data_IF_613857196867
#
_entry.id   IF_613857196867
#
_cell.length_a   1.000
_cell.length_b   1.000
_cell.length_c   1.000
_cell.angle_alpha   90.00
_cell.angle_beta   90.00
_cell.angle_gamma   90.00
#
_symmetry.space_group_name_H-M   'P 1'
#
loop_
_entity.id
_entity.type
_entity.pdbx_description
1 polymer ?
#
# COMPACT_ATOMS: atom_id res chain seq x y z
N UNK A 1 -7.13 6.60 -55.33
CA UNK A 1 -7.52 7.08 -53.91
C UNK A 1 -7.75 5.87 -53.22
N UNK A 2 -6.87 6.15 -51.67
CA UNK A 2 -6.39 4.92 -51.05
C UNK A 2 -7.09 4.71 -50.11
N UNK A 3 -6.99 2.85 -50.38
CA UNK A 3 -7.51 1.91 -49.50
C UNK A 3 -6.90 2.25 -47.88
N UNK A 4 -7.62 2.80 -47.07
CA UNK A 4 -7.20 2.05 -45.72
C UNK A 4 -6.96 0.57 -45.36
N UNK A 5 -5.58 0.43 -44.72
CA UNK A 5 -5.21 -0.94 -44.31
C UNK A 5 -5.38 -1.44 -42.92
N UNK A 6 -6.11 -2.05 -42.64
CA UNK A 6 -7.01 -2.08 -41.09
C UNK A 6 -5.22 -3.96 -41.00
N UNK A 7 -4.42 -3.38 -40.13
CA UNK A 7 -3.67 -4.28 -39.82
C UNK A 7 -4.14 -5.09 -38.20
N UNK A 8 -4.70 -6.12 -38.39
CA UNK A 8 -4.74 -6.88 -37.21
C UNK A 8 -3.72 -7.29 -36.40
N UNK A 9 -3.87 -7.27 -35.44
CA UNK A 9 -2.77 -8.09 -34.70
C UNK A 9 -3.17 -9.54 -33.89
N UNK A 10 -2.53 -10.25 -34.67
CA UNK A 10 -2.92 -11.35 -34.13
C UNK A 10 -2.05 -12.00 -32.79
N UNK A 11 -2.67 -12.18 -31.73
CA UNK A 11 -2.51 -12.89 -30.78
C UNK A 11 -2.32 -14.67 -31.06
N UNK A 12 -0.58 -14.41 -31.33
CA UNK A 12 -0.62 -16.08 -31.32
C UNK A 12 -0.61 -16.49 -30.02
N UNK A 13 -1.86 -17.61 -29.63
CA UNK A 13 -1.78 -18.40 -28.79
C UNK A 13 -0.73 -19.63 -28.65
N UNK A 14 0.77 -19.15 -28.45
CA UNK A 14 1.48 -20.65 -27.83
C UNK A 14 1.38 -21.36 -27.34
N UNK A 15 0.52 -22.57 -26.99
CA UNK A 15 -0.09 -22.98 -25.88
C UNK A 15 1.36 -24.48 -26.50
N UNK A 16 2.02 -24.27 -25.40
CA UNK A 16 3.21 -25.71 -26.05
C UNK A 16 3.96 -25.87 -24.43
N UNK A 17 3.73 -27.22 -24.03
CA UNK A 17 4.66 -28.02 -23.13
C UNK A 17 4.65 -27.52 -21.69
N UNK A 18 5.10 -28.70 -20.65
CA UNK A 18 6.27 -29.81 -20.61
C UNK A 18 5.69 -30.43 -19.47
N UNK A 19 5.05 -31.87 -18.96
CA UNK A 19 5.23 -32.18 -17.88
C UNK A 19 6.77 -32.44 -17.79
N UNK A 20 7.45 -32.30 -16.73
CA UNK A 20 8.48 -33.15 -15.49
C UNK A 20 8.21 -33.20 -14.62
N UNK A 21 8.58 -34.91 -14.41
CA UNK A 21 8.53 -35.59 -13.69
C UNK A 21 9.84 -35.93 -13.40
N UNK A 22 10.56 -35.69 -12.24
CA UNK A 22 11.80 -36.35 -11.60
C UNK A 22 11.80 -35.48 -10.58
N UNK A 23 11.55 -35.97 -9.00
CA UNK A 23 12.60 -37.46 -8.87
C UNK A 23 14.10 -37.05 -8.30
N UNK A 24 13.85 -36.29 -6.95
CA UNK A 24 15.13 -36.08 -5.95
C UNK A 24 14.48 -36.52 -4.69
N UNK A 25 14.87 -37.50 -4.12
CA UNK A 25 16.56 -37.66 -3.50
C UNK A 25 16.73 -37.57 -2.32
N UNK A 26 16.29 -38.12 -1.24
CA UNK A 26 16.66 -37.45 0.36
C UNK A 26 18.54 -38.14 0.46
N UNK A 27 18.95 -36.38 0.59
CA UNK A 27 20.39 -36.64 1.15
C UNK A 27 20.61 -36.54 2.71
N UNK A 28 20.49 -37.24 3.51
CA UNK A 28 20.61 -36.65 4.72
C UNK A 28 22.32 -36.05 4.86
N UNK A 29 22.67 -34.84 5.47
CA UNK A 29 23.83 -34.28 5.78
C UNK A 29 23.97 -34.36 7.49
N UNK A 30 24.88 -34.70 7.72
CA UNK A 30 25.10 -34.73 9.28
C UNK A 30 25.49 -33.14 9.76
N UNK A 31 24.65 -33.11 10.89
CA UNK A 31 25.23 -31.59 11.94
C UNK A 31 26.78 -31.68 12.50
N UNK A 32 27.43 -31.04 11.63
CA UNK A 32 28.86 -30.62 12.64
C UNK A 32 28.58 -29.49 13.17
N UNK A 33 28.39 -29.54 14.42
CA UNK A 33 28.45 -28.92 15.56
C UNK A 33 29.88 -27.71 15.53
N UNK A 34 29.49 -26.71 15.92
CA UNK A 34 31.14 -25.57 16.09
C UNK A 34 30.64 -24.33 17.56
N UNK A 35 31.09 -24.94 18.04
CA UNK A 35 31.77 -24.56 19.18
C UNK A 35 31.55 -23.17 19.64
N UNK A 36 30.73 -23.32 20.99
CA UNK A 36 30.93 -22.09 21.98
C UNK A 36 32.88 -21.65 21.96
N UNK A 37 32.68 -19.67 21.96
CA UNK A 37 33.81 -19.01 22.03
C UNK A 37 33.21 -18.14 23.12
N UNK A 38 33.94 -18.46 24.47
CA UNK A 38 33.61 -17.17 25.74
C UNK A 38 34.22 -16.26 25.14
N UNK A 39 33.70 -14.93 25.37
CA UNK A 39 34.23 -13.82 26.08
C UNK A 39 34.32 -12.23 25.01
N UNK A 40 33.55 -11.34 25.29
CA UNK A 40 33.93 -9.73 25.81
C UNK A 40 32.51 -9.49 26.56
N UNK A 41 33.03 -9.12 27.79
CA UNK A 41 32.54 -8.38 28.40
C UNK A 41 32.59 -6.77 28.37
N UNK A 42 31.67 -6.28 27.11
CA UNK A 42 32.12 -4.73 27.43
C UNK A 42 30.91 -4.04 28.40
N UNK A 43 31.78 -3.31 28.86
CA UNK A 43 31.15 -2.73 30.56
C UNK A 43 30.07 -1.84 30.41
N UNK A 44 28.92 -2.06 30.69
CA UNK A 44 27.97 -1.07 31.38
C UNK A 44 27.84 -0.25 31.95
N UNK A 45 27.56 1.04 31.40
CA UNK A 45 27.87 2.19 31.55
C UNK A 45 26.31 2.64 32.12
N UNK A 46 26.17 2.91 33.53
CA UNK A 46 24.68 3.40 34.00
C UNK A 46 24.70 5.12 34.17
N UNK A 47 23.84 5.39 33.05
CA UNK A 47 23.41 7.23 33.27
C UNK A 47 22.80 7.12 31.81
N UNK A 48 21.27 7.04 32.20
CA UNK A 48 20.27 7.69 30.78
C UNK A 48 19.33 7.79 31.30
N UNK A 49 18.15 7.97 32.35
CA UNK A 49 16.75 8.39 32.40
C UNK A 49 16.02 8.84 31.59
N UNK A 50 15.81 8.37 30.71
CA UNK A 50 15.02 8.40 29.06
C UNK A 50 14.02 7.59 29.91
N UNK A 51 12.91 8.80 29.92
CA UNK A 51 11.69 8.54 30.67
C UNK A 51 11.38 8.08 29.33
N UNK A 52 10.30 6.87 29.63
CA UNK A 52 9.87 5.71 29.27
C UNK A 52 8.62 6.34 29.12
N UNK A 53 8.00 7.04 27.91
CA UNK A 53 6.58 7.66 28.50
C UNK A 53 5.87 6.16 27.00
N UNK A 54 5.17 5.53 27.74
CA UNK A 54 4.29 4.70 26.63
C UNK A 54 3.91 5.99 25.61
N UNK A 55 4.30 6.08 24.54
CA UNK A 55 3.78 6.63 23.13
C UNK A 55 2.41 6.13 23.00
N UNK A 56 1.42 7.72 23.37
CA UNK A 56 0.09 7.78 22.78
C UNK A 56 -0.36 7.38 21.39
N UNK A 57 -1.61 6.32 21.75
CA UNK A 57 -1.93 5.98 20.17
C UNK A 57 -2.39 7.05 19.17
N UNK A 58 -1.69 7.56 18.55
CA UNK A 58 -1.58 8.46 17.39
C UNK A 58 -2.52 8.83 16.66
N UNK A 59 -3.49 10.12 17.33
CA UNK A 59 -4.67 9.94 16.40
C UNK A 59 -4.35 10.14 14.60
N UNK A 60 -5.19 9.97 13.73
CA UNK A 60 -5.07 9.62 12.26
C UNK A 60 -4.10 10.72 11.56
N UNK A 61 -2.66 10.58 11.61
CA UNK A 61 -2.22 11.35 11.28
C UNK A 61 -2.66 12.16 9.84
N UNK A 62 -3.10 13.48 10.49
CA UNK A 62 -3.05 14.23 9.32
C UNK A 62 -2.53 14.52 8.11
N UNK A 63 -3.30 13.74 6.81
CA UNK A 63 -2.09 13.71 5.92
C UNK A 63 -1.64 15.00 5.55
N UNK A 64 -0.40 14.87 4.99
CA UNK A 64 0.11 16.13 4.20
C UNK A 64 -0.17 16.16 2.79
N UNK A 65 -0.69 17.80 2.39
CA UNK A 65 -0.56 18.15 1.43
C UNK A 65 0.36 17.29 0.09
N UNK A 66 1.31 17.29 0.37
CA UNK A 66 2.38 16.55 -0.90
C UNK A 66 1.94 15.33 -0.61
N UNK A 67 1.76 14.22 0.66
CA UNK A 67 1.33 12.61 0.80
C UNK A 67 -0.25 13.02 -0.55
N UNK A 68 -0.80 13.96 0.17
CA UNK A 68 -2.40 13.91 -0.96
C UNK A 68 -2.00 13.67 -2.22
N UNK A 69 -1.69 14.87 -2.81
CA UNK A 69 -0.72 14.89 -4.58
C UNK A 69 0.23 13.79 -4.68
N UNK A 70 1.04 13.13 -4.10
CA UNK A 70 1.52 11.94 -4.58
C UNK A 70 0.24 11.11 -4.92
N UNK A 71 -0.34 10.87 -3.90
CA UNK A 71 -1.60 9.70 -4.29
C UNK A 71 -2.62 10.14 -5.21
N UNK A 72 -2.58 11.21 -5.23
CA UNK A 72 -3.80 11.64 -6.88
C UNK A 72 -2.94 11.21 -7.95
N UNK A 73 -2.10 11.57 -7.89
CA UNK A 73 -0.81 11.40 -9.23
C UNK A 73 -0.49 10.19 -9.97
N UNK A 74 -0.12 9.41 -8.21
CA UNK A 74 -0.08 7.62 -8.88
C UNK A 74 -1.60 7.36 -9.13
N UNK A 75 -2.66 7.35 -8.86
CA UNK A 75 -4.21 7.27 -9.43
C UNK A 75 -4.46 7.38 -10.65
N UNK A 76 -4.06 8.81 -11.46
CA UNK A 76 -4.05 8.80 -12.47
C UNK A 76 -3.28 8.41 -13.78
N UNK A 77 -1.78 8.23 -13.20
CA UNK A 77 -1.12 7.41 -14.17
C UNK A 77 -1.52 5.87 -14.35
N UNK A 78 -1.46 5.40 -16.26
CA UNK A 78 -1.53 4.11 -16.12
C UNK A 78 -1.03 3.25 -16.67
N UNK A 79 -0.83 2.61 -16.58
CA UNK A 79 0.59 1.21 -16.30
C UNK A 79 -0.27 0.21 -17.68
N UNK A 80 0.60 -0.65 -18.50
CA UNK A 80 0.23 -1.26 -18.85
C UNK A 80 2.13 -2.16 -19.53
N UNK A 81 1.65 -3.60 -19.17
CA UNK A 81 3.29 -3.93 -19.78
C UNK A 81 2.80 -5.48 -19.66
N UNK A 82 4.20 -6.66 -20.43
CA UNK A 82 4.51 -7.61 -19.89
C UNK A 82 5.94 -7.66 -19.48
N UNK A 83 6.37 -8.31 -18.21
CA UNK A 83 7.38 -8.39 -17.23
C UNK A 83 7.27 -10.00 -17.49
N UNK A 84 8.56 -10.80 -18.26
CA UNK A 84 8.85 -12.47 -17.98
C UNK A 84 10.01 -12.11 -17.81
N UNK A 85 10.66 -12.55 -15.98
CA UNK A 85 11.40 -12.86 -15.45
C UNK A 85 12.70 -11.21 -14.94
N UNK A 86 11.63 -10.53 -14.70
CA UNK A 86 12.26 -9.33 -14.71
C UNK A 86 12.46 -9.00 -13.36
N UNK A 87 13.74 -8.38 -13.30
CA UNK A 87 14.10 -8.25 -12.01
C UNK A 87 13.30 -7.08 -10.95
N UNK A 88 12.59 -7.18 -9.47
CA UNK A 88 11.52 -5.97 -9.31
C UNK A 88 11.92 -4.93 -9.23
N UNK A 89 13.02 -4.88 -9.03
CA UNK A 89 13.88 -3.24 -8.76
C UNK A 89 13.65 -1.99 -10.16
N UNK A 90 13.81 -3.14 -11.33
CA UNK A 90 13.85 -2.56 -12.66
C UNK A 90 12.56 -2.46 -13.18
N UNK A 91 11.80 -3.08 -12.43
CA UNK A 91 9.86 -3.04 -13.11
C UNK A 91 9.83 -1.63 -12.34
N UNK A 92 9.99 -1.73 -10.92
CA UNK A 92 9.77 -0.39 -10.09
C UNK A 92 10.34 1.18 -10.31
N UNK A 93 11.58 1.00 -11.12
CA UNK A 93 12.55 2.07 -12.00
C UNK A 93 11.42 2.28 -12.96
N UNK A 94 10.90 1.40 -13.94
CA UNK A 94 10.32 1.78 -15.16
C UNK A 94 9.00 2.14 -14.84
N UNK A 95 8.57 2.14 -13.85
CA UNK A 95 7.11 2.50 -13.08
C UNK A 95 7.73 3.93 -12.93
N UNK A 96 8.31 4.66 -12.18
CA UNK A 96 8.75 5.96 -11.98
C UNK A 96 9.13 6.48 -12.90
N UNK A 97 9.63 6.40 -14.20
CA UNK A 97 9.86 6.94 -15.45
C UNK A 97 8.68 7.00 -15.81
N UNK A 98 7.43 6.36 -16.19
CA UNK A 98 6.24 6.04 -17.29
C UNK A 98 5.41 6.95 -16.10
N UNK A 99 5.51 6.89 -14.60
CA UNK A 99 4.72 8.04 -14.16
C UNK A 99 5.47 9.78 -14.30
N UNK A 100 6.48 10.10 -14.24
CA UNK A 100 6.95 11.14 -14.70
C UNK A 100 6.95 11.66 -16.08
N UNK A 101 6.16 10.95 -17.20
CA UNK A 101 6.70 11.10 -18.39
C UNK A 101 5.13 11.70 -18.35
N UNK A 102 4.26 10.85 -17.47
CA UNK A 102 2.63 10.92 -17.94
C UNK A 102 2.36 12.16 -17.15
N UNK A 103 3.14 12.25 -15.70
CA UNK A 103 2.78 13.59 -14.97
C UNK A 103 3.80 14.96 -14.95
N UNK A 104 4.34 14.93 -15.69
CA UNK A 104 5.74 15.78 -16.27
C UNK A 104 6.28 15.81 -14.75
N UNK A 105 6.59 15.29 -13.66
CA UNK A 105 6.70 15.18 -12.32
C UNK A 105 7.50 14.03 -11.62
N UNK A 106 8.61 14.22 -11.42
CA UNK A 106 9.63 12.92 -10.75
C UNK A 106 8.66 12.26 -9.79
N UNK A 107 8.41 11.40 -9.64
CA UNK A 107 7.78 9.91 -8.50
C UNK A 107 9.09 9.85 -7.84
N UNK A 108 9.19 10.11 -6.80
CA UNK A 108 10.24 9.90 -5.84
C UNK A 108 10.29 8.62 -4.50
N UNK A 109 11.29 7.74 -4.71
CA UNK A 109 11.10 6.64 -4.45
C UNK A 109 11.74 6.09 -2.80
N UNK A 110 11.27 5.67 -2.09
CA UNK A 110 12.84 4.96 -1.04
C UNK A 110 12.63 3.02 -0.91
N UNK A 111 13.23 2.70 -0.18
CA UNK A 111 13.28 1.05 -0.24
C UNK A 111 13.49 1.19 1.37
N UNK A 112 12.72 0.18 2.36
CA UNK A 112 12.80 0.01 3.03
C UNK A 112 14.16 -0.87 3.56
N UNK A 113 14.69 -1.13 4.78
CA UNK A 113 15.77 -2.02 4.90
C UNK A 113 15.36 -3.33 4.21
N UNK A 114 16.58 -4.01 3.91
CA UNK A 114 16.07 -5.43 3.60
C UNK A 114 15.30 -5.74 2.21
N UNK A 115 14.30 -4.79 1.49
CA UNK A 115 13.61 -5.00 0.63
C UNK A 115 14.28 -5.56 -0.71
N UNK A 116 13.41 -6.66 -1.18
CA UNK A 116 14.41 -7.76 -2.18
C UNK A 116 14.48 -7.08 -3.56
N UNK A 117 15.06 -5.98 -3.63
CA UNK A 117 14.79 -5.33 -4.85
C UNK A 117 15.15 -6.33 -6.39
N UNK A 118 16.16 -7.43 -5.75
CA UNK A 118 17.09 -8.27 -6.91
C UNK A 118 15.83 -9.42 -7.09
N UNK A 119 14.75 -9.89 -6.72
CA UNK A 119 14.12 -11.43 -6.79
C UNK A 119 13.46 -10.84 -8.51
N UNK A 120 13.40 -11.80 -9.21
CA UNK A 120 13.01 -11.84 -10.45
C UNK A 120 11.22 -12.22 -10.32
N UNK A 121 11.04 -11.51 -10.60
CA UNK A 121 9.20 -11.72 -11.31
C UNK A 121 8.68 -12.49 -12.78
N UNK A 122 7.84 -12.87 -12.79
CA UNK A 122 6.85 -12.81 -14.10
C UNK A 122 5.54 -12.16 -13.24
N UNK A 123 4.83 -11.08 -14.41
CA UNK A 123 3.52 -10.24 -14.31
C UNK A 123 3.30 -9.99 -15.60
N UNK A 124 2.36 -9.75 -15.67
CA UNK A 124 1.46 -9.50 -16.75
C UNK A 124 0.24 -8.16 -16.28
N UNK A 125 0.17 -7.44 -16.67
CA UNK A 125 -0.56 -6.01 -16.76
C UNK A 125 -0.99 -5.43 -17.95
N UNK A 126 -2.77 -5.58 -17.21
CA UNK A 126 -3.08 -4.97 -18.08
C UNK A 126 -3.04 -3.53 -17.60
N UNK A 127 -4.20 -2.47 -18.96
CA UNK A 127 -3.99 -1.49 -18.97
C UNK A 127 -5.09 -0.91 -17.84
N UNK A 128 -4.21 -0.14 -16.40
CA UNK A 128 -5.07 -0.01 -15.21
C UNK A 128 -4.13 1.41 -14.23
N UNK A 129 -4.58 1.56 -12.94
CA UNK A 129 -4.27 2.29 -12.51
C UNK A 129 -2.43 2.23 -11.75
N UNK A 130 -1.53 3.01 -11.79
CA UNK A 130 -0.26 2.65 -11.27
C UNK A 130 -0.42 2.31 -9.41
N UNK A 131 -1.11 2.47 -9.25
CA UNK A 131 -1.44 1.67 -7.39
C UNK A 131 -1.83 0.54 -7.86
N UNK A 132 -3.05 0.59 -8.64
CA UNK A 132 -3.14 -1.40 -9.01
C UNK A 132 -2.00 -1.90 -9.66
N UNK A 133 -1.18 -1.73 -10.58
CA UNK A 133 -0.26 -1.94 -10.84
C UNK A 133 0.82 -2.56 -9.96
N UNK A 134 1.14 -1.68 -8.86
CA UNK A 134 1.81 -1.79 -7.58
C UNK A 134 1.82 -2.33 -6.96
N UNK A 135 0.55 -2.68 -6.93
CA UNK A 135 0.36 -3.82 -5.44
C UNK A 135 0.15 -5.12 -6.43
N UNK A 136 0.08 -4.95 -7.60
CA UNK A 136 0.37 -6.83 -8.15
C UNK A 136 1.60 -7.39 -8.40
N UNK A 137 2.43 -6.28 -8.95
CA UNK A 137 3.73 -6.09 -8.94
C UNK A 137 4.30 -6.47 -7.48
N UNK A 138 4.21 -6.32 -6.28
CA UNK A 138 4.77 -6.26 -4.54
C UNK A 138 3.93 -7.51 -4.68
N UNK A 139 2.54 -7.99 -4.89
CA UNK A 139 1.57 -9.35 -4.60
C UNK A 139 2.81 -10.32 -5.21
N UNK A 140 3.42 -10.21 -6.52
CA UNK A 140 4.16 -11.45 -6.95
C UNK A 140 5.32 -11.56 -6.61
N UNK A 141 5.95 -10.33 -6.30
CA UNK A 141 7.26 -10.21 -5.31
C UNK A 141 7.04 -10.82 -3.74
N UNK A 142 6.21 -10.61 -3.13
CA UNK A 142 5.48 -11.15 -2.07
C UNK A 142 5.80 -12.75 -2.05
N UNK A 143 5.21 -13.41 -3.32
CA UNK A 143 4.97 -14.83 -3.70
C UNK A 143 6.25 -15.27 -3.61
N UNK A 144 7.28 -14.42 -4.51
CA UNK A 144 8.48 -15.14 -5.14
C UNK A 144 9.89 -14.90 -3.80
N UNK A 145 9.66 -13.84 -3.07
CA UNK A 145 10.64 -13.35 -2.11
C UNK A 145 10.19 -14.09 -0.83
N UNK A 146 9.07 -14.81 -0.45
CA UNK A 146 8.13 -15.02 0.89
C UNK A 146 8.40 -14.05 1.57
N UNK A 147 8.37 -12.63 1.54
CA UNK A 147 8.12 -11.56 2.21
C UNK A 147 7.12 -11.05 2.39
N UNK A 148 6.53 -10.25 2.89
CA UNK A 148 5.12 -9.08 2.76
C UNK A 148 5.60 -7.96 2.38
N UNK A 149 5.85 -7.81 0.98
CA UNK A 149 6.15 -6.05 0.45
C UNK A 149 4.91 -5.76 0.47
N UNK A 150 5.12 -4.29 0.61
CA UNK A 150 4.12 -3.38 1.03
C UNK A 150 4.96 -1.56 0.38
N UNK A 151 3.68 -0.94 0.37
CA UNK A 151 4.20 0.99 0.19
C UNK A 151 3.38 1.25 0.83
N UNK A 152 3.78 2.70 1.15
CA UNK A 152 3.28 3.60 1.95
C UNK A 152 3.73 5.04 1.58
N UNK A 153 2.65 6.16 0.84
CA UNK A 153 3.17 7.23 0.95
C UNK A 153 3.19 7.80 2.28
N UNK A 154 5.05 8.08 1.93
CA UNK A 154 4.96 9.07 3.50
C UNK A 154 4.38 10.45 3.62
N UNK A 155 3.65 10.61 4.76
CA UNK A 155 2.82 11.99 5.13
C UNK A 155 3.69 12.37 6.45
N UNK A 156 4.54 13.26 6.06
CA UNK A 156 5.93 13.49 7.50
C UNK A 156 5.41 15.17 7.29
N UNK A 157 5.48 15.78 8.37
CA UNK A 157 5.38 17.37 7.99
C UNK A 157 6.59 17.66 8.19
N UNK A 158 7.01 18.78 7.69
CA UNK A 158 8.27 19.51 7.38
C UNK A 158 9.25 18.50 7.40
N UNK A 159 9.33 17.14 6.58
CA UNK A 159 10.23 16.22 6.42
C UNK A 159 10.41 16.04 4.95
N UNK A 160 11.98 16.00 4.45
CA UNK A 160 12.33 16.11 3.35
C UNK A 160 11.64 15.28 1.95
N UNK A 161 11.55 14.10 3.15
CA UNK A 161 10.84 13.20 2.27
C UNK A 161 9.13 12.73 2.26
N UNK A 162 8.48 14.14 2.69
CA UNK A 162 7.25 14.17 2.39
C UNK A 162 6.78 13.99 1.02
N UNK A 163 5.74 13.32 1.00
CA UNK A 163 4.93 12.71 -0.20
C UNK A 163 6.03 11.82 -1.09
N UNK A 164 7.37 11.42 -0.70
CA UNK A 164 7.67 9.85 -0.94
C UNK A 164 7.18 8.55 -0.91
N UNK A 165 7.55 8.00 -1.91
CA UNK A 165 6.57 6.15 -1.70
C UNK A 165 7.67 5.47 -1.00
N UNK A 166 7.61 4.90 -0.31
CA UNK A 166 8.04 4.06 0.77
C UNK A 166 8.04 2.93 0.59
N UNK A 167 8.50 1.94 -0.14
CA UNK A 167 8.35 0.33 -0.09
C UNK A 167 8.98 -0.46 1.00
N UNK A 168 7.93 -1.00 1.44
CA UNK A 168 8.11 -1.82 2.95
C UNK A 168 7.81 -3.35 2.93
N UNK A 169 8.73 -3.76 3.84
CA UNK A 169 8.48 -5.55 3.58
C UNK A 169 7.51 -5.91 5.31
N UNK A 170 6.72 -4.71 5.65
CA UNK A 170 5.40 -5.13 6.16
C UNK A 170 4.41 -5.22 6.31
N UNK A 171 3.72 -5.41 4.65
CA UNK A 171 2.87 -5.74 3.78
C UNK A 171 1.71 -4.44 3.54
N UNK A 172 2.43 -3.51 4.42
CA UNK A 172 1.08 -2.16 4.09
C UNK A 172 0.83 -1.70 2.85
N UNK A 173 0.04 -1.45 2.22
CA UNK A 173 -0.82 -1.23 0.82
C UNK A 173 -1.06 0.17 0.73
N UNK A 174 -0.36 1.15 0.06
CA UNK A 174 -0.47 2.53 0.63
C UNK A 174 -1.86 2.56 0.54
N UNK A 175 -2.63 2.97 2.06
CA UNK A 175 -3.56 3.40 2.01
C UNK A 175 -4.53 4.00 0.99
N UNK A 176 -5.22 2.76 0.32
CA UNK A 176 -6.33 3.07 -0.38
C UNK A 176 -6.75 1.61 1.13
N UNK A 177 -7.65 2.38 1.78
CA UNK A 177 -9.01 1.51 2.51
C UNK A 177 -9.72 0.80 1.67
N UNK A 178 -9.77 -0.29 1.61
CA UNK A 178 -10.27 -1.28 1.03
C UNK A 178 -11.91 -0.38 0.24
N UNK A 179 -12.55 -0.64 -0.63
CA UNK A 179 -13.45 -0.12 -0.70
C UNK A 179 -14.55 -0.64 0.28
N UNK A 180 -15.31 0.27 1.01
CA UNK A 180 -15.71 -0.20 1.99
C UNK A 180 -17.08 -1.00 1.85
N UNK A 181 -16.78 -2.53 2.41
CA UNK A 181 -17.70 -3.77 2.08
C UNK A 181 -19.10 -3.58 2.20
N UNK A 182 -19.81 -4.12 1.26
CA UNK A 182 -21.54 -3.78 1.52
C UNK A 182 -21.69 -3.93 3.73
N UNK A 183 -21.20 -4.63 3.68
CA UNK A 183 -21.41 -4.79 5.32
C UNK A 183 -20.70 -3.42 6.21
N UNK A 184 -19.76 -2.57 5.82
CA UNK A 184 -19.45 -1.94 6.23
C UNK A 184 -20.10 -0.61 6.21
N UNK A 185 -20.72 -0.60 4.60
CA UNK A 185 -21.41 0.65 4.55
C UNK A 185 -22.91 0.60 4.92
N UNK A 186 -23.42 -0.69 5.27
CA UNK A 186 -24.82 -0.76 5.95
C UNK A 186 -24.42 -0.50 7.61
N UNK A 187 -23.39 -0.95 8.02
CA UNK A 187 -22.89 -0.16 9.42
C UNK A 187 -22.77 1.15 9.44
N UNK A 188 -22.16 1.56 8.40
CA UNK A 188 -22.00 3.14 8.62
C UNK A 188 -23.41 3.87 8.52
N UNK A 189 -23.94 3.33 7.33
CA UNK A 189 -25.40 4.15 6.82
C UNK A 189 -26.29 4.11 7.96
N UNK A 190 -26.22 2.72 9.50
CA UNK A 190 -27.43 2.28 10.36
C UNK A 190 -27.06 3.60 11.36
N UNK A 191 -26.02 3.54 11.36
CA UNK A 191 -24.94 4.44 12.84
C UNK A 191 -25.56 6.42 12.27
N UNK A 192 -24.94 6.31 10.95
CA UNK A 192 -25.85 7.79 10.46
C UNK A 192 -27.02 8.25 10.78
N UNK A 193 -27.97 6.77 10.41
CA UNK A 193 -29.51 7.06 10.62
C UNK A 193 -30.09 7.32 12.25
N UNK A 194 -29.25 6.19 12.85
CA UNK A 194 -29.12 6.68 14.44
C UNK A 194 -28.84 8.34 14.79
N UNK A 195 -27.97 8.83 14.65
CA UNK A 195 -27.07 10.52 14.54
C UNK A 195 -28.50 10.86 14.09
N UNK A 196 -29.05 10.79 13.28
CA UNK A 196 -30.40 11.81 12.18
C UNK A 196 -31.56 12.08 13.24
N UNK A 197 -31.74 10.55 13.75
CA UNK A 197 -32.98 10.33 14.71
C UNK A 197 -32.34 11.11 16.25
N UNK A 198 -31.26 11.05 16.68
CA UNK A 198 -31.05 11.96 17.98
C UNK A 198 -30.82 13.45 17.74
N UNK A 199 -30.82 13.98 16.23
CA UNK A 199 -31.00 15.32 15.50
C UNK A 199 -32.30 15.95 15.88
N UNK A 200 -33.33 15.24 15.19
CA UNK A 200 -34.74 15.30 15.18
C UNK A 200 -35.02 14.77 16.16
N UNK A 201 -34.70 14.25 17.77
CA UNK A 201 -35.19 14.57 18.96
C UNK A 201 -34.50 15.85 19.46
N UNK A 202 -33.64 16.39 18.78
CA UNK A 202 -33.02 17.71 19.69
C UNK A 202 -31.91 17.51 20.76
N UNK A 203 -31.14 16.68 20.30
CA UNK A 203 -30.36 15.99 21.16
C UNK A 203 -28.84 16.15 20.34
N UNK A 204 -28.23 17.01 19.87
CA UNK A 204 -27.25 17.41 19.17
C UNK A 204 -25.49 17.25 19.70
N UNK A 205 -25.33 17.04 21.05
CA UNK A 205 -24.25 16.57 21.79
C UNK A 205 -24.37 15.06 21.54
N UNK A 206 -24.98 13.94 21.44
CA UNK A 206 -25.39 12.61 21.59
C UNK A 206 -25.04 12.24 19.68
N UNK A 207 -25.81 12.73 19.19
CA UNK A 207 -24.94 13.13 17.57
C UNK A 207 -24.20 13.33 17.27
N UNK A 208 -23.77 13.81 17.66
CA UNK A 208 -22.03 14.18 17.42
C UNK A 208 -21.42 13.31 17.79
N UNK A 209 -21.16 12.37 18.98
CA UNK A 209 -20.37 11.32 18.99
C UNK A 209 -20.82 10.49 18.19
N UNK A 210 -22.06 9.65 17.55
CA UNK A 210 -22.49 9.22 16.65
C UNK A 210 -21.72 9.23 14.87
N UNK A 211 -21.72 10.99 14.70
CA UNK A 211 -20.70 10.90 13.49
C UNK A 211 -19.69 11.17 13.59
N UNK A 212 -19.24 11.79 14.73
CA UNK A 212 -17.75 11.28 14.79
C UNK A 212 -16.82 9.64 14.58
N UNK A 213 -17.82 8.80 15.21
CA UNK A 213 -18.25 7.21 15.02
C UNK A 213 -17.76 6.93 13.59
N UNK A 214 -19.18 7.63 12.96
CA UNK A 214 -19.04 6.79 11.54
C UNK A 214 -17.76 7.40 10.88
N UNK A 215 -17.23 8.88 10.79
CA UNK A 215 -16.23 9.67 10.28
C UNK A 215 -14.70 8.51 10.52
N UNK A 216 -14.79 8.05 11.54
CA UNK A 216 -13.17 7.68 12.36
C UNK A 216 -13.41 6.02 11.70
N UNK A 217 -14.15 5.43 11.84
CA UNK A 217 -14.62 3.61 11.62
C UNK A 217 -14.69 3.39 10.41
N UNK A 218 -15.36 4.39 9.40
CA UNK A 218 -16.07 4.22 8.10
C UNK A 218 -15.56 5.21 7.27
N UNK A 219 -14.20 5.78 7.22
CA UNK A 219 -13.78 7.16 6.31
C UNK A 219 -14.20 6.88 4.82
N UNK A 220 -14.41 6.22 4.09
CA UNK A 220 -14.41 5.56 3.17
C UNK A 220 -15.93 5.14 2.52
N UNK A 221 -17.01 5.54 3.31
CA UNK A 221 -18.23 5.29 3.13
C UNK A 221 -19.25 6.55 2.81
N UNK A 222 -19.61 6.20 1.95
CA UNK A 222 -21.02 7.58 1.80
C UNK A 222 -21.60 7.77 3.06
N UNK A 223 -22.23 7.28 3.99
CA UNK A 223 -22.35 8.04 5.25
C UNK A 223 -21.38 8.41 6.27
N UNK A 224 -19.90 8.27 5.91
CA UNK A 224 -18.76 9.40 6.51
C UNK A 224 -18.67 10.76 5.53
N UNK A 225 -19.15 10.68 4.49
CA UNK A 225 -19.18 11.69 3.58
C UNK A 225 -20.11 12.94 4.02
N UNK A 226 -21.58 12.39 4.88
CA UNK A 226 -22.14 12.82 4.87
C UNK A 226 -22.68 13.34 6.32
N UNK A 227 -22.07 12.14 7.07
CA UNK A 227 -21.44 12.87 8.37
C UNK A 227 -20.71 13.95 8.77
N UNK A 228 -19.62 14.03 8.16
CA UNK A 228 -18.85 15.15 7.93
C UNK A 228 -20.00 16.01 7.61
N UNK A 229 -20.57 16.64 6.92
CA UNK A 229 -21.42 17.37 6.95
C UNK A 229 -22.04 18.11 7.43
N UNK A 230 -22.78 17.01 8.00
CA UNK A 230 -23.54 17.30 9.50
C UNK A 230 -23.13 18.12 10.47
N UNK A 231 -21.45 17.40 10.98
CA UNK A 231 -20.98 17.81 12.09
C UNK A 231 -20.49 19.29 11.91
N UNK A 232 -20.15 19.54 10.61
CA UNK A 232 -19.72 20.85 10.23
C UNK A 232 -20.67 21.73 10.29
N UNK A 233 -22.42 21.36 10.18
CA UNK A 233 -23.48 22.31 10.38
C UNK A 233 -24.12 22.83 11.60
N UNK A 234 -23.35 21.28 12.61
CA UNK A 234 -23.55 21.58 14.50
C UNK A 234 -22.48 22.34 15.04
N UNK A 235 -21.59 22.82 14.12
CA UNK A 235 -20.65 23.45 14.50
C UNK A 235 -19.51 22.79 15.94
N UNK A 236 -18.27 23.48 16.10
CA UNK A 236 -17.27 22.93 17.12
C UNK A 236 -17.52 22.95 18.02
#
# INVERSE_FOLDING_TARGET
MHHRSAQGVMYRRSAVWRLFLVGLGIVAFPIVGTSFGPGEAVAQTPGGTGENRPAAPSSPAQETPAAASTRLRLARVKIRGSFQDARLGDILKEFAQLAEEQTGEPVLWTYAPGFPAQVRIQVDLAEQSLLQALDQVLTAGSKASQQNLGYVVLSLPDHKHDGWVRLTTQGERGKELPPATAEEEQQAQERLAMAQKLLAENKPAAAKIYLEVVIKKYPTTAAARQARLLLEKLGP
#
